data_IF_045674201158
#
_entry.id   IF_045674201158
#
_cell.length_a   1.000
_cell.length_b   1.000
_cell.length_c   1.000
_cell.angle_alpha   90.00
_cell.angle_beta   90.00
_cell.angle_gamma   90.00
#
_symmetry.space_group_name_H-M   'P 1'
#
loop_
_entity.id
_entity.type
_entity.pdbx_description
1 polymer ?
#
# COMPACT_ATOMS: atom_id res chain seq x y z
N UNK A 1 16.43 24.27 -5.40
CA UNK A 1 15.47 23.82 -6.70
C UNK A 1 16.14 23.15 -7.81
N UNK A 2 16.82 22.16 -8.03
CA UNK A 2 16.95 20.67 -8.83
C UNK A 2 16.87 19.76 -7.70
N UNK A 3 16.93 18.53 -8.06
CA UNK A 3 17.21 16.85 -7.62
C UNK A 3 15.87 15.89 -7.43
N UNK A 4 14.63 16.08 -7.78
CA UNK A 4 13.53 15.24 -7.29
C UNK A 4 13.22 14.34 -8.64
N UNK A 5 13.85 14.72 -9.79
CA UNK A 5 13.35 13.88 -10.71
C UNK A 5 14.10 12.68 -11.93
N UNK A 6 15.95 13.31 -11.02
CA UNK A 6 16.44 11.87 -10.97
C UNK A 6 16.79 10.80 -10.65
N UNK A 7 15.74 11.15 -9.11
CA UNK A 7 15.84 10.43 -7.84
C UNK A 7 14.67 9.17 -7.77
N UNK A 8 13.61 9.56 -8.53
CA UNK A 8 12.89 8.70 -8.65
C UNK A 8 13.28 6.96 -9.36
N UNK A 9 13.83 7.24 -10.40
CA UNK A 9 14.31 5.91 -11.36
C UNK A 9 15.42 5.61 -10.39
N UNK A 10 16.23 5.90 -10.04
CA UNK A 10 17.53 5.34 -9.50
C UNK A 10 17.04 4.34 -8.02
N UNK A 11 15.67 5.06 -7.04
CA UNK A 11 15.41 4.32 -6.35
C UNK A 11 14.55 3.16 -6.50
N UNK A 12 13.72 3.29 -7.92
CA UNK A 12 13.33 2.33 -8.26
C UNK A 12 14.34 0.88 -9.00
N UNK A 13 15.24 0.83 -8.99
CA UNK A 13 16.18 0.35 -9.71
C UNK A 13 17.12 -0.68 -8.54
N UNK A 14 16.83 0.13 -7.04
CA UNK A 14 17.76 0.03 -6.02
C UNK A 14 16.64 -1.24 -5.35
N UNK A 15 15.28 -0.52 -5.12
CA UNK A 15 14.46 -1.96 -4.53
C UNK A 15 13.47 -2.43 -5.39
N UNK A 16 14.00 -2.80 -6.77
CA UNK A 16 13.62 -3.57 -7.75
C UNK A 16 13.76 -5.20 -7.36
N UNK A 17 14.88 -5.77 -6.62
CA UNK A 17 15.00 -6.67 -5.99
C UNK A 17 14.51 -7.12 -5.40
N UNK A 18 14.02 -6.16 -4.52
CA UNK A 18 13.05 -6.61 -3.21
C UNK A 18 11.66 -6.42 -3.89
N UNK A 19 11.13 -5.94 -4.66
CA UNK A 19 9.62 -6.15 -5.29
C UNK A 19 9.85 -7.26 -5.96
N UNK A 20 10.55 -7.68 -6.87
CA UNK A 20 10.76 -9.05 -7.95
C UNK A 20 10.63 -10.00 -6.53
N UNK A 21 11.38 -10.34 -5.42
CA UNK A 21 11.22 -11.30 -4.51
C UNK A 21 9.74 -11.26 -4.06
N UNK A 22 9.09 -10.58 -3.43
CA UNK A 22 7.71 -10.37 -3.22
C UNK A 22 6.73 -10.73 -4.40
N UNK A 23 7.05 -10.12 -5.54
CA UNK A 23 6.53 -10.77 -6.55
C UNK A 23 6.51 -12.23 -7.20
N UNK A 24 7.51 -12.66 -6.79
CA UNK A 24 8.06 -14.13 -6.98
C UNK A 24 7.60 -14.87 -6.03
N UNK A 25 7.55 -14.40 -4.91
CA UNK A 25 6.91 -15.32 -3.56
C UNK A 25 5.31 -15.43 -3.81
N UNK A 26 4.65 -14.29 -3.95
CA UNK A 26 3.40 -14.05 -3.92
C UNK A 26 2.70 -15.13 -5.06
N UNK A 27 3.47 -15.13 -6.71
CA UNK A 27 3.49 -16.09 -7.38
C UNK A 27 3.24 -17.66 -7.04
N UNK A 28 3.95 -17.71 -6.09
CA UNK A 28 4.90 -19.10 -5.49
C UNK A 28 3.36 -19.78 -4.62
N UNK A 29 2.96 -19.04 -4.05
CA UNK A 29 1.88 -19.42 -3.34
C UNK A 29 0.67 -20.55 -3.64
N UNK A 30 -0.22 -21.47 -2.80
CA UNK A 30 -0.78 -22.04 -3.01
C UNK A 30 -1.92 -21.77 -3.95
N UNK A 31 -2.69 -20.65 -4.12
CA UNK A 31 -3.77 -20.17 -5.05
C UNK A 31 -2.92 -19.20 -6.01
N UNK A 32 -1.45 -18.99 -6.42
CA UNK A 32 -0.68 -18.29 -6.97
C UNK A 32 -1.56 -16.97 -6.78
N UNK A 33 -0.69 -15.61 -7.35
CA UNK A 33 -1.24 -14.43 -7.38
C UNK A 33 -2.12 -13.70 -9.26
N UNK A 34 -2.91 -13.19 -9.04
CA UNK A 34 -3.69 -12.65 -10.16
C UNK A 34 -2.34 -11.45 -10.27
N UNK A 35 -2.68 -11.22 -11.80
CA UNK A 35 -1.93 -10.05 -12.55
C UNK A 35 -2.10 -8.61 -11.85
N UNK A 36 -3.15 -8.84 -11.31
CA UNK A 36 -3.60 -7.65 -10.59
C UNK A 36 -2.95 -7.25 -9.00
N UNK A 37 -2.74 -8.34 -8.28
CA UNK A 37 -2.32 -8.38 -7.44
C UNK A 37 -0.64 -8.10 -7.35
N UNK A 38 -0.15 -8.83 -8.68
CA UNK A 38 1.44 -8.57 -8.64
C UNK A 38 1.80 -7.09 -9.16
N UNK A 39 0.78 -5.94 -10.16
CA UNK A 39 0.98 -4.79 -10.59
C UNK A 39 0.91 -3.61 -9.05
N UNK A 40 -0.35 -4.20 -8.14
CA UNK A 40 -0.66 -3.72 -7.53
C UNK A 40 0.68 -3.76 -6.13
N UNK A 41 1.41 -4.79 -5.76
CA UNK A 41 2.70 -5.50 -5.40
C UNK A 41 3.97 -4.07 -5.88
N UNK A 42 3.62 -3.79 -7.03
CA UNK A 42 4.44 -3.32 -7.79
C UNK A 42 4.97 -1.72 -7.20
N UNK A 43 3.45 -1.04 -7.13
CA UNK A 43 2.49 -0.05 -7.01
C UNK A 43 3.29 0.26 -5.51
N UNK A 44 2.43 -0.50 -4.72
CA UNK A 44 2.74 -0.17 -3.52
C UNK A 44 3.56 -0.26 -2.99
N UNK A 45 4.99 -1.16 -2.84
CA UNK A 45 6.18 -1.15 -2.29
C UNK A 45 7.29 0.07 -3.05
N UNK A 46 6.67 0.77 -4.23
CA UNK A 46 7.58 1.65 -4.64
C UNK A 46 7.73 2.87 -3.88
N UNK A 47 6.62 2.93 -3.30
CA UNK A 47 5.84 3.41 -2.14
C UNK A 47 6.37 3.15 -0.87
N UNK A 48 6.88 2.43 -0.50
CA UNK A 48 6.86 2.08 1.06
C UNK A 48 8.51 2.26 1.03
N UNK A 49 8.68 2.88 2.41
CA UNK A 49 10.01 3.58 2.92
C UNK A 49 11.03 2.83 2.88
N UNK A 50 12.30 2.92 3.24
CA UNK A 50 13.56 1.64 2.70
C UNK A 50 13.59 1.03 3.77
N UNK A 51 13.55 1.57 4.72
CA UNK A 51 13.54 0.94 6.27
C UNK A 51 12.76 -0.17 6.58
N UNK A 52 11.38 -0.11 6.00
CA UNK A 52 10.18 -0.97 5.84
C UNK A 52 11.06 -2.20 5.11
N UNK A 53 11.39 -1.82 4.02
CA UNK A 53 11.96 -3.07 2.71
C UNK A 53 12.88 -3.81 3.46
N UNK A 54 14.24 -2.79 4.63
CA UNK A 54 15.13 -3.37 4.74
C UNK A 54 14.98 -4.44 5.99
N UNK A 55 13.76 -4.28 6.74
CA UNK A 55 13.77 -4.69 8.18
C UNK A 55 13.11 -5.69 8.26
N UNK A 56 11.68 -5.80 6.67
CA UNK A 56 10.81 -6.96 6.87
C UNK A 56 11.34 -8.08 5.63
N UNK A 57 10.83 -9.27 6.48
CA UNK A 57 11.11 -10.23 5.34
C UNK A 57 9.89 -9.79 4.05
N UNK A 58 10.36 -11.17 3.23
CA UNK A 58 9.59 -11.25 2.09
C UNK A 58 7.99 -11.75 1.81
N UNK A 59 8.01 -12.26 3.31
CA UNK A 59 6.99 -13.38 3.65
C UNK A 59 5.91 -11.74 3.76
N UNK A 60 6.76 -11.34 5.02
CA UNK A 60 5.77 -10.18 5.78
C UNK A 60 5.42 -9.29 4.36
N UNK A 61 6.45 -8.52 3.96
CA UNK A 61 5.84 -7.46 2.61
C UNK A 61 5.30 -8.54 1.68
N UNK A 62 5.04 -9.83 1.77
CA UNK A 62 3.82 -10.11 0.76
C UNK A 62 2.22 -10.54 1.63
N UNK A 63 2.54 -10.67 2.89
CA UNK A 63 1.50 -10.68 3.50
C UNK A 63 0.61 -9.09 3.79
N UNK A 64 1.46 -7.88 4.01
CA UNK A 64 1.32 -6.89 4.05
C UNK A 64 0.92 -6.13 2.44
N UNK A 65 1.32 -6.88 1.48
CA UNK A 65 0.89 -6.54 0.30
C UNK A 65 -0.65 -6.94 0.39
N UNK A 66 -0.98 -8.57 0.70
CA UNK A 66 -2.29 -8.84 0.12
C UNK A 66 -3.10 -8.27 0.86
N UNK A 67 -2.81 -8.19 2.21
CA UNK A 67 -4.06 -7.25 2.90
C UNK A 67 -4.59 -5.85 2.67
N UNK A 68 -3.32 -4.80 1.99
CA UNK A 68 -3.50 -3.49 1.62
C UNK A 68 -3.84 -3.69 0.12
N UNK A 69 -4.06 -4.94 -0.69
CA UNK A 69 -4.36 -4.97 -2.38
C UNK A 69 -5.69 -5.70 -2.00
N UNK A 70 -6.66 -6.42 -0.63
CA UNK A 70 -7.68 -6.97 -0.55
C UNK A 70 -8.80 -5.77 0.23
N UNK A 71 -8.08 -4.99 0.54
CA UNK A 71 -8.91 -4.05 1.30
C UNK A 71 -9.22 -2.59 0.14
N UNK A 72 -8.39 -2.50 -1.15
CA UNK A 72 -8.46 -1.96 -2.07
C UNK A 72 -9.40 -2.43 -3.12
N UNK A 73 -9.65 -3.90 -3.32
CA UNK A 73 -10.53 -4.55 -3.80
C UNK A 73 -12.51 -4.04 -3.32
N UNK A 74 -12.11 -3.85 -1.60
CA UNK A 74 -13.46 -3.66 -0.78
C UNK A 74 -13.90 -1.91 -1.27
N UNK A 75 -12.86 -1.37 -1.07
CA UNK A 75 -12.74 -0.21 -1.41
C UNK A 75 -13.58 0.67 -2.23
N UNK A 76 -14.42 2.07 -2.11
CA UNK A 76 -14.90 2.50 -3.18
C UNK A 76 -15.05 3.77 -3.38
N UNK A 77 -14.66 4.45 -4.13
CA UNK A 77 -13.43 6.01 -5.17
C UNK A 77 -14.69 6.92 -4.48
N UNK A 78 -16.17 6.89 -3.89
CA UNK A 78 -17.37 8.04 -4.12
C UNK A 78 -16.83 8.16 -2.36
N UNK A 79 -16.49 7.55 -1.23
CA UNK A 79 -16.41 7.42 -0.02
C UNK A 79 -15.14 7.54 0.33
N UNK A 80 -14.67 7.57 1.86
CA UNK A 80 -13.73 7.12 2.74
C UNK A 80 -14.09 5.33 3.27
N UNK A 81 -12.72 4.78 3.06
CA UNK A 81 -13.22 3.72 3.10
C UNK A 81 -11.98 3.62 4.74
N UNK A 82 -11.77 2.58 5.21
CA UNK A 82 -11.57 2.75 6.68
C UNK A 82 -11.30 1.44 6.90
N UNK A 83 -10.26 0.67 7.28
CA UNK A 83 -9.84 -0.76 7.91
C UNK A 83 -9.47 -0.41 8.74
N UNK A 84 -9.52 -1.53 10.30
CA UNK A 84 -8.10 -1.71 11.27
C UNK A 84 -8.62 -3.12 11.29
N UNK A 85 -7.12 -3.78 11.24
CA UNK A 85 -6.72 -4.80 11.62
C UNK A 85 -5.72 -5.29 12.82
N UNK A 86 -5.49 -6.31 13.26
CA UNK A 86 -4.20 -6.60 14.13
C UNK A 86 -3.57 -7.56 13.59
N UNK A 87 -2.49 -8.04 13.45
CA UNK A 87 -1.87 -8.56 12.73
C UNK A 87 -1.71 -10.05 13.33
N UNK A 88 -2.01 -10.12 15.20
CA UNK A 88 -2.45 -11.37 15.38
C UNK A 88 -3.70 -12.36 15.03
N UNK A 89 -4.70 -11.80 15.07
CA UNK A 89 -6.26 -12.31 14.43
C UNK A 89 -6.57 -12.52 13.22
N UNK A 90 -6.02 -12.09 12.16
CA UNK A 90 -6.67 -11.59 10.85
C UNK A 90 -5.61 -11.98 9.67
N UNK A 91 -5.54 -13.81 9.36
CA UNK A 91 -4.74 -13.88 7.82
C UNK A 91 -3.78 -13.14 7.64
N UNK A 92 -3.04 -12.27 8.26
CA UNK A 92 -1.71 -12.00 7.84
C UNK A 92 -0.57 -12.23 9.01
N UNK A 93 0.22 -13.16 8.45
CA UNK A 93 1.18 -13.75 9.54
C UNK A 93 2.18 -12.79 9.31
N UNK A 94 2.78 -12.15 10.68
CA UNK A 94 3.29 -10.81 10.85
C UNK A 94 4.44 -11.34 12.15
N UNK A 95 5.90 -10.92 11.58
CA UNK A 95 6.73 -11.55 12.86
C UNK A 95 5.97 -10.96 14.58
N UNK A 96 5.59 -9.60 14.38
CA UNK A 96 5.19 -9.26 15.28
C UNK A 96 4.02 -8.25 15.63
N UNK A 97 3.30 -8.13 16.61
CA UNK A 97 1.81 -7.49 16.72
C UNK A 97 2.19 -6.20 16.33
N UNK A 98 1.65 -5.69 15.20
CA UNK A 98 0.80 -4.32 15.33
C UNK A 98 -0.54 -4.02 14.97
N UNK A 99 -1.06 -2.87 15.13
CA UNK A 99 -2.33 -2.58 14.86
C UNK A 99 -2.09 -2.19 13.30
N UNK A 100 -2.78 -2.19 12.38
CA UNK A 100 -2.74 -1.91 11.39
C UNK A 100 -4.11 -0.86 10.74
N UNK A 101 -3.70 0.45 10.25
CA UNK A 101 -5.37 1.19 10.06
C UNK A 101 -4.62 1.36 8.31
N UNK A 102 -6.21 1.12 7.64
CA UNK A 102 -5.82 1.33 6.43
C UNK A 102 -7.11 1.84 5.92
N UNK A 103 -6.77 3.16 5.16
CA UNK A 103 -7.55 4.31 4.73
C UNK A 103 -7.68 4.27 3.26
N UNK A 104 -8.76 4.37 1.99
CA UNK A 104 -9.24 4.48 0.58
C UNK A 104 -10.12 5.67 0.62
N UNK A 105 -9.66 6.86 -0.49
CA UNK A 105 -10.02 7.91 0.01
C UNK A 105 -9.50 8.62 -1.98
N UNK A 106 -10.58 9.51 -2.37
CA UNK A 106 -10.24 9.81 -3.38
C UNK A 106 -9.54 10.75 -3.19
N UNK A 107 -8.00 11.13 -3.75
CA UNK A 107 -7.06 11.66 -3.82
C UNK A 107 -7.75 13.35 -3.79
N UNK A 108 -6.91 13.78 -2.69
CA UNK A 108 -6.89 14.97 -2.43
C UNK A 108 -6.02 16.15 -1.74
N UNK A 109 -5.75 17.40 -1.27
CA UNK A 109 -4.31 17.83 -0.57
C UNK A 109 -4.90 17.24 0.74
N UNK A 110 -3.49 17.01 1.84
CA UNK A 110 -3.33 17.07 2.91
C UNK A 110 -4.08 15.62 3.74
N UNK A 111 -4.41 14.97 3.08
CA UNK A 111 -4.77 13.22 3.46
C UNK A 111 -3.58 12.58 4.57
N UNK A 112 -2.65 12.52 3.93
CA UNK A 112 -1.50 12.12 5.00
C UNK A 112 -1.14 12.82 6.17
N UNK A 113 -1.42 14.18 6.05
CA UNK A 113 -1.19 15.06 7.34
C UNK A 113 -2.45 14.93 8.34
N UNK A 114 -3.77 15.03 7.67
CA UNK A 114 -4.83 14.79 8.74
C UNK A 114 -4.86 13.41 9.46
N UNK A 115 -4.64 12.47 8.47
CA UNK A 115 -4.80 11.20 9.27
C UNK A 115 -3.53 10.92 10.57
N UNK A 116 -1.72 11.67 10.04
CA UNK A 116 -0.96 11.65 11.36
C UNK A 116 -1.61 12.86 12.52
N UNK A 117 -2.40 13.97 11.77
CA UNK A 117 -2.91 14.47 13.32
C UNK A 117 -3.58 13.96 14.25
N UNK A 118 -4.67 13.59 13.09
CA UNK A 118 -5.71 12.75 14.22
C UNK A 118 -5.23 11.48 14.96
N UNK A 119 -4.21 10.86 14.30
CA UNK A 119 -3.28 9.76 14.97
C UNK A 119 -2.88 10.12 16.82
N UNK A 120 -1.73 11.31 16.23
CA UNK A 120 -1.32 11.85 17.42
C UNK A 120 -2.32 12.33 18.47
N UNK A 121 -3.29 13.01 18.06
CA UNK A 121 -4.23 13.49 18.82
C UNK A 121 -5.04 12.33 19.31
N UNK A 122 -4.92 11.10 19.02
CA UNK A 122 -5.51 10.01 20.24
C UNK A 122 -4.08 9.33 20.92
N UNK A 123 -2.87 9.65 20.43
CA UNK A 123 -1.70 9.16 21.35
C UNK A 123 -1.43 7.69 20.70
N UNK A 124 -1.52 7.49 19.49
CA UNK A 124 -1.23 6.52 18.87
C UNK A 124 -0.15 7.41 18.21
N UNK A 125 0.92 6.75 18.13
CA UNK A 125 2.10 6.58 17.15
C UNK A 125 2.20 6.10 16.09
N UNK A 126 2.58 6.58 14.75
CA UNK A 126 2.69 6.01 13.41
C UNK A 126 4.13 5.31 13.53
N UNK A 127 4.48 4.38 13.38
CA UNK A 127 5.33 3.70 12.90
C UNK A 127 6.28 3.59 11.85
N UNK A 128 5.14 3.12 11.05
CA UNK A 128 5.38 2.85 9.01
C UNK A 128 4.34 3.30 8.87
N UNK A 129 4.50 3.77 7.82
CA UNK A 129 3.32 4.61 6.85
C UNK A 129 3.57 4.13 5.11
N UNK A 130 2.43 3.65 4.68
CA UNK A 130 2.75 3.21 3.13
C UNK A 130 1.88 4.13 2.07
N UNK A 131 1.79 4.61 1.27
CA UNK A 131 0.82 5.52 0.59
C UNK A 131 0.97 5.93 -0.78
N UNK A 132 0.68 4.91 -1.64
CA UNK A 132 0.73 4.68 -3.24
C UNK A 132 -0.16 6.10 -3.61
N UNK A 133 -0.16 6.96 -4.59
CA UNK A 133 -1.23 7.59 -5.04
C UNK A 133 -1.63 6.15 -6.47
N UNK A 134 -2.72 5.60 -6.37
CA UNK A 134 -3.10 4.88 -7.49
C UNK A 134 -4.31 5.81 -8.67
N UNK A 135 -4.03 5.18 -9.91
CA UNK A 135 -4.92 5.49 -10.89
C UNK A 135 -5.47 4.10 -10.99
N UNK A 136 -7.27 3.89 -11.16
CA UNK A 136 -7.60 2.48 -10.18
C UNK A 136 -9.16 2.63 -11.22
N UNK A 137 -8.98 1.57 -12.68
CA UNK A 137 -10.20 1.33 -13.21
C UNK A 137 -10.57 -0.13 -12.83
N UNK A 138 -12.23 0.61 -12.67
CA UNK A 138 -13.37 -0.48 -11.87
C UNK A 138 -14.30 -0.49 -13.00
N UNK A 139 -14.89 -2.18 -12.87
CA UNK A 139 -16.33 -2.35 -13.86
C UNK A 139 -17.55 -1.63 -13.05
N UNK A 140 -18.39 -1.77 -13.60
CA UNK A 140 -20.17 -1.91 -13.18
C UNK A 140 -20.30 -2.04 -12.28
N UNK A 141 -19.52 -2.92 -11.50
CA UNK A 141 -19.94 -3.97 -10.23
C UNK A 141 -18.66 -3.32 -9.28
N UNK A 142 -17.82 -2.47 -9.59
CA UNK A 142 -17.08 -1.82 -8.68
C UNK A 142 -15.55 -2.52 -8.18
N UNK A 143 -15.36 -3.54 -9.65
CA UNK A 143 -14.46 -4.51 -8.91
C UNK A 143 -13.01 -3.60 -9.12
N UNK A 144 -12.13 -4.28 -9.33
CA UNK A 144 -10.74 -3.20 -9.46
C UNK A 144 -10.55 -4.27 -10.86
N UNK A 145 -10.13 -3.63 -11.96
CA UNK A 145 -9.85 -3.98 -13.25
C UNK A 145 -8.24 -3.51 -13.45
N UNK A 146 -8.00 -2.58 -12.98
CA UNK A 146 -6.38 -2.55 -13.56
C UNK A 146 -6.16 -1.50 -12.27
N UNK A 147 -4.96 -1.20 -12.90
CA UNK A 147 -4.10 -0.32 -11.28
C UNK A 147 -2.80 0.61 -12.00
N UNK A 148 -2.35 1.36 -12.12
CA UNK A 148 -1.38 2.19 -13.00
C UNK A 148 -1.02 3.13 -11.78
N UNK A 149 0.24 3.73 -11.86
CA UNK A 149 0.87 5.06 -11.77
C UNK A 149 0.14 6.11 -11.94
N UNK A 150 -0.46 6.91 -10.98
CA UNK A 150 -0.73 7.98 -11.79
C UNK A 150 -0.17 8.84 -13.04
N UNK A 151 -1.59 9.20 -14.01
CA UNK A 151 -1.01 10.15 -15.12
C UNK A 151 -1.58 11.45 -14.53
N UNK A 152 -1.04 12.14 -15.39
CA UNK A 152 -1.64 13.82 -15.33
C UNK A 152 -3.04 14.12 -14.78
N UNK A 153 -3.73 13.46 -15.59
CA UNK A 153 -4.93 13.14 -15.67
C UNK A 153 -5.80 12.47 -15.22
N UNK A 154 -7.19 12.17 -14.17
CA UNK A 154 -7.68 11.53 -13.80
C UNK A 154 -8.32 11.81 -12.55
N UNK A 155 -9.34 10.73 -11.92
CA UNK A 155 -9.43 10.74 -10.62
C UNK A 155 -8.54 9.25 -9.71
N UNK A 156 -7.56 10.08 -9.09
CA UNK A 156 -6.75 8.63 -8.31
C UNK A 156 -7.28 8.74 -6.60
N UNK A 157 -6.99 7.18 -6.75
CA UNK A 157 -7.43 7.20 -5.22
C UNK A 157 -6.24 7.06 -4.40
N UNK A 158 -5.99 7.24 -3.03
CA UNK A 158 -4.91 7.24 -2.24
C UNK A 158 -5.11 6.07 -1.20
N UNK A 159 -4.67 5.18 -1.47
CA UNK A 159 -4.25 3.94 -0.16
C UNK A 159 -3.37 4.46 0.67
N UNK A 160 -4.07 4.60 1.95
CA UNK A 160 -2.57 4.49 3.43
C UNK A 160 -2.75 3.47 3.90
N UNK A 161 -1.50 3.03 4.26
CA UNK A 161 -1.09 1.91 5.06
C UNK A 161 -0.55 2.35 6.21
N UNK A 162 -1.29 2.00 7.33
CA UNK A 162 -0.08 3.05 8.67
C UNK A 162 0.04 1.59 9.97
N UNK A 163 1.08 1.26 10.34
CA UNK A 163 1.36 0.45 11.72
C UNK A 163 1.19 1.75 12.67
N UNK A 164 0.78 1.11 13.93
CA UNK A 164 0.56 2.34 14.94
C UNK A 164 0.86 1.70 16.41
N UNK A 165 1.12 2.42 17.17
CA UNK A 165 1.41 1.72 18.64
C UNK A 165 0.85 2.67 19.48
#
# INVERSE_FOLDING_TARGET
MSDITAAAPSRLREIAPTINAVRSYLKSGPDGASELLLDFAELFLSRAPDELLVHRSTEDLASMTRGAFRFLEQSRPDRVDVAVANADEDEEEWEAPVTVIRTNVSERPFIIDSIREYLALKGLAVERMVYPMLDVDRDDNGQVTAMRFPADSGITESIVHCEVE
#
